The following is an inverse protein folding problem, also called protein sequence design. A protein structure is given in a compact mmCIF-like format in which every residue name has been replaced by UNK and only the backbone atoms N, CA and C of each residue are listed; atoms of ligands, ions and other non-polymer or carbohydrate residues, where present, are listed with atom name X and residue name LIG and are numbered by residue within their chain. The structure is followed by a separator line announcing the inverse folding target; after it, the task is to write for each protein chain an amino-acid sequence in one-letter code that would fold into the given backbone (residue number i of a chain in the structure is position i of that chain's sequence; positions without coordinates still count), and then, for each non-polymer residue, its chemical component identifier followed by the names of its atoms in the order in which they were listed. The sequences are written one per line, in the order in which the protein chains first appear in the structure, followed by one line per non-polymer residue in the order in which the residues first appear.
data_IF_092667534707
#
_entry.id   IF_092667534707
#
_cell.length_a   1.000
_cell.length_b   1.000
_cell.length_c   1.000
_cell.angle_alpha   90.00
_cell.angle_beta   90.00
_cell.angle_gamma   90.00
#
_symmetry.space_group_name_H-M   'P 1'
#
loop_
_entity.id
_entity.type
_entity.pdbx_description
1 polymer ?
#
# COMPACT_ATOMS: atom_id res chain seq x y z
N UNK A 1 2.57 -18.83 -8.58
CA UNK A 1 4.07 -17.99 -8.14
C UNK A 1 3.30 -17.47 -6.54
N UNK A 2 4.12 -17.60 -5.86
CA UNK A 2 3.77 -16.39 -4.65
C UNK A 2 5.02 -15.20 -4.46
N UNK A 3 4.13 -13.77 -3.88
CA UNK A 3 5.12 -13.05 -4.13
C UNK A 3 4.62 -12.61 -2.58
N UNK A 4 5.48 -11.81 -1.75
CA UNK A 4 5.90 -11.14 -0.73
C UNK A 4 4.82 -9.96 -0.45
N UNK A 5 4.07 -9.44 0.48
CA UNK A 5 2.96 -8.76 0.39
C UNK A 5 3.44 -7.86 1.83
N UNK A 6 2.77 -6.63 1.62
CA UNK A 6 3.43 -6.11 3.01
C UNK A 6 1.65 -5.45 3.29
N UNK A 7 0.93 -5.39 4.21
CA UNK A 7 0.06 -4.71 4.71
C UNK A 7 0.48 -3.18 5.62
N UNK A 8 -0.24 -1.95 4.59
CA UNK A 8 0.10 -0.68 5.29
C UNK A 8 -1.33 -0.62 5.75
N UNK A 9 -1.40 0.73 7.11
CA UNK A 9 -2.64 1.07 7.27
C UNK A 9 -1.92 2.65 6.71
N UNK A 10 -2.84 3.34 6.26
CA UNK A 10 -2.47 4.71 5.77
C UNK A 10 -3.49 5.69 6.15
N UNK A 11 -3.20 7.06 7.30
CA UNK A 11 -3.40 7.83 7.79
C UNK A 11 -3.65 9.13 6.61
N UNK A 12 -4.53 9.12 6.06
CA UNK A 12 -4.47 11.18 5.24
C UNK A 12 -5.40 11.86 6.15
N UNK A 13 -4.79 13.58 6.09
CA UNK A 13 -5.87 13.92 6.98
C UNK A 13 -7.41 15.00 6.09
N UNK A 14 -7.20 14.60 4.54
CA UNK A 14 -8.59 14.49 4.07
C UNK A 14 -9.43 13.41 3.62
N UNK A 15 -8.64 11.80 4.31
CA UNK A 15 -9.21 10.79 3.33
C UNK A 15 -9.95 9.96 4.76
N UNK A 16 -9.28 10.05 6.06
CA UNK A 16 -9.33 9.52 6.94
C UNK A 16 -7.86 8.00 6.63
N UNK A 17 -8.44 7.10 7.67
CA UNK A 17 -7.75 5.80 7.93
C UNK A 17 -8.24 4.75 6.68
N UNK A 18 -7.34 4.32 5.91
CA UNK A 18 -7.44 2.88 5.08
C UNK A 18 -6.48 2.08 5.30
N UNK A 19 -6.46 0.84 4.61
CA UNK A 19 -5.48 0.17 4.30
C UNK A 19 -4.97 -0.81 2.92
N UNK A 20 -4.26 -0.82 2.90
CA UNK A 20 -3.72 -1.11 1.25
C UNK A 20 -2.41 -2.35 1.47
N UNK A 21 -2.45 -3.15 0.48
CA UNK A 21 -1.27 -4.32 0.41
C UNK A 21 -0.40 -3.91 -0.99
N UNK A 22 0.90 -3.91 -0.86
CA UNK A 22 1.79 -3.88 -1.46
C UNK A 22 2.69 -4.68 -1.73
N UNK A 23 3.49 -5.18 -3.01
CA UNK A 23 4.05 -6.25 -3.56
C UNK A 23 5.48 -5.58 -2.39
N UNK A 24 6.01 -6.63 -1.97
CA UNK A 24 7.52 -5.89 -1.38
C UNK A 24 8.47 -5.48 -2.18
N UNK A 25 8.88 -5.86 -3.36
CA UNK A 25 9.08 -5.47 -4.45
C UNK A 25 8.98 -3.88 -4.82
N UNK A 26 7.73 -3.18 -4.83
CA UNK A 26 7.32 -2.27 -5.41
C UNK A 26 7.64 -1.07 -3.99
N UNK A 27 7.65 -0.12 -4.41
CA UNK A 27 7.48 1.52 -3.54
C UNK A 27 6.68 1.17 -2.48
N UNK A 28 6.91 2.18 -1.41
CA UNK A 28 6.07 2.20 -0.46
C UNK A 28 5.43 3.29 -0.45
N UNK A 29 3.70 3.00 0.33
CA UNK A 29 3.21 4.45 0.00
C UNK A 29 3.66 5.74 0.62
N UNK A 30 3.84 7.03 0.10
CA UNK A 30 4.48 8.18 1.25
C UNK A 30 3.03 9.24 0.44
N UNK A 31 2.24 9.33 -0.24
CA UNK A 31 1.28 10.14 -1.16
C UNK A 31 -0.01 9.42 -0.50
N UNK A 32 -1.27 9.97 -0.46
CA UNK A 32 -2.93 9.44 -0.67
C UNK A 32 -2.97 9.23 -2.05
N UNK A 33 -3.51 8.01 -2.28
CA UNK A 33 -4.04 7.11 -3.73
C UNK A 33 -5.26 8.43 -4.20
N UNK A 34 -5.91 9.10 -3.83
CA UNK A 34 -7.51 9.87 -3.73
C UNK A 34 -6.75 11.46 -4.16
N UNK A 35 -5.62 11.73 -2.68
CA UNK A 35 -5.40 13.79 -3.35
C UNK A 35 -4.16 13.59 -3.74
N UNK A 36 -3.15 12.83 -4.10
CA UNK A 36 -1.78 13.06 -3.82
C UNK A 36 -1.08 13.82 -3.03
N UNK A 37 -1.57 13.91 -1.73
CA UNK A 37 -1.10 14.75 -0.49
C UNK A 37 -0.11 13.59 0.73
N UNK A 38 0.95 14.13 0.88
CA UNK A 38 1.80 13.01 2.00
C UNK A 38 0.77 12.56 2.81
N UNK A 39 1.04 11.34 3.78
CA UNK A 39 0.50 10.53 4.46
C UNK A 39 1.03 10.06 5.56
N UNK A 40 0.51 9.80 6.60
CA UNK A 40 1.51 8.87 7.46
C UNK A 40 1.09 7.71 6.96
N UNK A 41 2.29 6.71 7.06
CA UNK A 41 1.78 4.86 7.02
C UNK A 41 2.25 4.31 8.28
N UNK A 42 1.61 3.38 8.07
CA UNK A 42 2.13 2.33 9.51
C UNK A 42 2.13 0.61 8.99
N UNK A 43 2.92 -0.22 9.38
CA UNK A 43 3.37 -1.05 8.67
C UNK A 43 2.65 -2.22 9.37
N UNK A 44 1.60 -2.96 9.18
CA UNK A 44 0.84 -4.02 9.89
C UNK A 44 1.43 -4.99 9.89
N UNK A 45 2.01 -6.19 8.63
CA UNK A 45 2.08 -7.07 8.58
C UNK A 45 2.90 -7.30 7.03
N UNK A 46 3.77 -8.49 7.45
CA UNK A 46 4.08 -8.88 6.16
C UNK A 46 3.83 -10.47 6.04
N UNK A 47 3.51 -10.81 4.62
CA UNK A 47 3.20 -12.25 4.22
C UNK A 47 3.25 -12.78 2.67
N UNK A 48 3.72 -14.26 2.62
CA UNK A 48 3.55 -14.75 1.36
C UNK A 48 1.82 -15.00 0.59
N UNK A 49 1.79 -14.71 -0.56
CA UNK A 49 0.41 -14.12 -1.13
C UNK A 49 0.31 -14.71 -2.49
N UNK A 50 -0.64 -15.91 -2.81
CA UNK A 50 -0.51 -16.36 -4.49
C UNK A 50 -0.43 -15.03 -5.56
N UNK A 51 0.34 -14.70 -6.24
CA UNK A 51 -0.21 -13.29 -6.96
C UNK A 51 -0.65 -14.20 -8.56
N UNK A 52 -1.43 -13.17 -9.00
CA UNK A 52 -1.91 -11.62 -8.56
C UNK A 52 -2.66 -11.34 -7.04
N UNK A 53 -2.08 -10.54 -6.49
CA UNK A 53 -3.17 -10.38 -5.20
C UNK A 53 -4.09 -9.81 -5.37
N UNK A 54 -5.23 -10.15 -5.26
CA UNK A 54 -6.59 -9.90 -5.53
C UNK A 54 -7.42 -9.08 -4.06
N UNK A 55 -6.99 -7.69 -4.01
CA UNK A 55 -7.35 -6.82 -3.07
C UNK A 55 -7.29 -5.02 -3.46
N UNK A 56 -7.29 -4.28 -2.49
CA UNK A 56 -6.60 -2.82 -2.43
C UNK A 56 -4.86 -2.96 -2.86
N UNK A 57 -4.74 -3.38 -4.31
CA UNK A 57 -3.27 -3.60 -4.46
C UNK A 57 -2.82 -2.31 -5.06
N UNK A 58 -1.65 -1.78 -4.63
CA UNK A 58 -1.09 -0.90 -5.22
C UNK A 58 0.17 -0.85 -6.49
N UNK A 59 -0.21 -0.55 -7.91
CA UNK A 59 1.39 -0.76 -8.74
C UNK A 59 2.40 0.29 -8.60
N UNK A 60 2.42 1.13 -9.45
CA UNK A 60 3.58 1.96 -9.78
C UNK A 60 3.46 3.30 -9.51
N UNK A 61 2.54 3.83 -9.43
CA UNK A 61 0.91 3.82 -9.23
C UNK A 61 0.62 3.70 -7.61
N UNK A 62 1.67 3.04 -6.95
CA UNK A 62 1.76 2.98 -5.27
C UNK A 62 2.32 4.19 -4.65
N UNK A 63 1.39 5.07 -4.53
CA UNK A 63 1.96 6.45 -4.00
C UNK A 63 3.13 7.07 -4.49
N UNK A 64 3.88 6.68 -5.39
CA UNK A 64 4.62 7.14 -6.64
C UNK A 64 6.15 8.08 -6.06
N UNK A 65 7.18 6.85 -5.40
CA UNK A 65 8.14 7.11 -5.45
C UNK A 65 8.77 5.89 -4.10
#
# INVERSE_FOLDING_TARGET
MNIEVIEFEIECPEHGVYRVQVPAELPRPHACVHCYLPVKRRELRRYEAPAPVHGAVAPAEAFFG
#
